data_IF_737662800130
#
_entry.id   IF_737662800130
#
_cell.length_a   1.000
_cell.length_b   1.000
_cell.length_c   1.000
_cell.angle_alpha   90.00
_cell.angle_beta   90.00
_cell.angle_gamma   90.00
#
_symmetry.space_group_name_H-M   'P 1'
#
loop_
_entity.id
_entity.type
_entity.pdbx_description
1 polymer ?
#
# COMPACT_ATOMS: atom_id res chain seq x y z
N UNK A 1 -7.55 -11.17 16.18
CA UNK A 1 -7.90 -10.68 16.53
C UNK A 1 -8.17 -11.95 17.30
N UNK A 2 -8.78 -13.00 16.99
CA UNK A 2 -9.19 -14.26 17.65
C UNK A 2 -7.92 -15.60 17.63
N UNK A 3 -7.32 -15.98 18.40
CA UNK A 3 -6.55 -17.05 18.38
C UNK A 3 -5.04 -16.26 18.58
N UNK A 4 -4.83 -14.93 18.46
CA UNK A 4 -3.76 -14.47 18.97
C UNK A 4 -3.06 -14.39 20.31
N UNK A 5 -1.87 -14.59 20.61
CA UNK A 5 -0.98 -14.81 21.68
C UNK A 5 -0.36 -13.18 22.09
N UNK A 6 -1.17 -12.55 21.60
CA UNK A 6 -0.83 -11.02 21.57
C UNK A 6 -1.37 -10.20 22.66
N UNK A 7 -0.93 -9.52 23.47
CA UNK A 7 -2.02 -8.34 24.13
C UNK A 7 -3.35 -7.35 23.41
N UNK A 8 -4.18 -7.40 23.74
CA UNK A 8 -5.18 -6.47 22.86
C UNK A 8 -4.69 -5.03 23.03
N UNK A 9 -4.08 -4.47 23.93
CA UNK A 9 -3.50 -2.98 23.87
C UNK A 9 -2.42 -2.84 22.44
N UNK A 10 -1.54 -3.92 22.25
CA UNK A 10 -0.87 -3.59 21.18
C UNK A 10 -1.68 -3.53 19.70
N UNK A 11 -2.83 -4.56 20.29
CA UNK A 11 -3.94 -3.98 18.56
C UNK A 11 -4.26 -2.42 18.65
N UNK A 12 -4.75 -2.17 19.88
CA UNK A 12 -5.30 -0.73 19.81
C UNK A 12 -4.41 0.03 19.39
N UNK A 13 -2.84 0.26 19.81
CA UNK A 13 -1.69 0.85 19.65
C UNK A 13 -1.31 0.96 18.19
N UNK A 14 -0.95 -0.22 17.46
CA UNK A 14 -0.86 -0.22 16.02
C UNK A 14 -1.65 0.34 15.46
N UNK A 15 -3.50 0.31 15.66
CA UNK A 15 -4.09 0.91 14.59
C UNK A 15 -4.30 2.24 14.99
N UNK A 16 -4.15 3.02 16.41
CA UNK A 16 -3.88 4.34 16.57
C UNK A 16 -2.56 4.41 15.61
N UNK A 17 -1.45 4.17 15.65
CA UNK A 17 0.09 4.73 14.91
C UNK A 17 -0.32 4.44 13.36
N UNK A 18 -1.20 3.43 13.03
CA UNK A 18 -1.52 3.45 11.56
C UNK A 18 -2.30 4.85 10.84
N UNK A 19 -3.42 4.66 12.04
CA UNK A 19 -4.31 5.75 11.52
C UNK A 19 -3.89 7.39 11.60
N UNK A 20 -3.09 7.51 12.30
CA UNK A 20 -2.63 8.86 13.06
C UNK A 20 -1.74 9.42 11.64
N UNK A 21 -1.34 8.70 11.07
CA UNK A 21 -0.22 9.43 9.60
C UNK A 21 -0.76 8.80 8.47
N UNK A 22 -0.49 10.08 7.41
CA UNK A 22 -0.55 9.72 6.01
C UNK A 22 0.39 8.71 5.44
N UNK A 23 1.18 8.44 6.34
CA UNK A 23 2.97 7.89 5.62
C UNK A 23 2.72 6.25 6.78
N UNK A 24 3.15 6.04 5.83
CA UNK A 24 3.48 4.10 6.32
C UNK A 24 4.64 3.91 7.45
N UNK A 25 4.20 3.99 7.92
CA UNK A 25 5.36 3.11 9.14
C UNK A 25 5.88 1.94 8.74
N UNK A 26 7.13 1.57 9.53
CA UNK A 26 8.14 0.54 9.46
C UNK A 26 7.61 -0.51 10.69
N UNK A 27 7.32 -1.82 10.17
CA UNK A 27 7.16 -2.51 11.28
C UNK A 27 7.79 -2.90 12.27
N UNK A 28 9.21 -2.64 11.58
CA UNK A 28 10.14 -2.21 13.19
C UNK A 28 10.19 -1.11 14.19
N UNK A 29 9.52 -0.03 13.41
CA UNK A 29 9.46 0.80 14.18
C UNK A 29 7.76 0.80 15.45
N UNK A 30 6.84 0.64 14.83
CA UNK A 30 5.72 -0.29 14.64
C UNK A 30 6.56 -1.31 16.79
N UNK A 31 7.08 -2.54 16.10
CA UNK A 31 7.73 -3.22 17.30
C UNK A 31 8.39 -2.38 18.43
N UNK A 32 9.34 -1.53 17.91
CA UNK A 32 10.30 -0.79 18.65
C UNK A 32 9.28 0.13 20.19
N UNK A 33 8.03 0.67 19.26
CA UNK A 33 7.06 1.59 19.79
C UNK A 33 6.52 0.60 21.12
N UNK A 34 5.85 -0.97 20.87
CA UNK A 34 5.22 -1.42 21.41
C UNK A 34 6.04 -2.59 22.44
N UNK A 35 7.46 -1.60 22.62
CA UNK A 35 8.72 -2.68 23.43
C UNK A 35 8.64 -4.55 23.15
N UNK A 36 8.07 -4.77 21.62
CA UNK A 36 7.89 -6.26 21.27
C UNK A 36 9.12 -6.55 21.05
N UNK A 37 9.64 -7.56 21.49
CA UNK A 37 11.19 -8.46 21.27
C UNK A 37 11.07 -9.04 19.84
N UNK A 38 9.78 -9.72 19.60
CA UNK A 38 9.92 -10.94 18.51
C UNK A 38 9.31 -9.47 17.48
N UNK A 39 10.02 -9.62 16.27
CA UNK A 39 9.40 -9.36 14.88
C UNK A 39 8.28 -9.79 14.24
N UNK A 40 7.88 -11.30 14.18
CA UNK A 40 7.07 -11.73 13.53
C UNK A 40 5.69 -12.11 13.86
N UNK A 41 5.35 -11.72 14.90
CA UNK A 41 4.31 -11.62 15.56
C UNK A 41 3.28 -10.25 15.39
N UNK A 42 4.34 -9.10 15.57
CA UNK A 42 3.98 -7.94 14.81
C UNK A 42 3.47 -7.86 13.60
N UNK A 43 4.84 -7.85 12.91
CA UNK A 43 4.73 -8.31 11.46
C UNK A 43 3.32 -8.47 10.90
N UNK A 44 3.01 -9.76 11.20
CA UNK A 44 1.35 -10.35 11.11
C UNK A 44 0.30 -9.49 11.60
N UNK A 45 0.76 -9.30 12.74
CA UNK A 45 -0.72 -7.73 13.27
C UNK A 45 -0.58 -6.86 12.16
N UNK A 46 0.15 -7.05 11.63
CA UNK A 46 0.08 -5.13 10.54
C UNK A 46 -0.31 -5.78 9.07
N UNK A 47 0.30 -6.83 9.00
CA UNK A 47 -0.23 -7.50 7.41
C UNK A 47 -1.76 -7.47 7.93
N UNK A 48 -2.29 -8.31 8.55
CA UNK A 48 -3.63 -8.26 9.04
C UNK A 48 -4.06 -6.94 8.81
N UNK A 49 -3.91 -6.30 9.61
CA UNK A 49 -4.43 -4.33 10.04
C UNK A 49 -4.48 -3.86 8.56
N UNK A 50 -3.46 -4.26 7.68
CA UNK A 50 -3.33 -3.64 5.85
C UNK A 50 -4.30 -4.74 4.90
N UNK A 51 -4.13 -5.48 5.36
CA UNK A 51 -5.24 -6.52 4.46
C UNK A 51 -6.84 -5.69 4.40
N UNK A 52 -7.43 -5.32 6.12
CA UNK A 52 -8.46 -5.19 6.07
C UNK A 52 -9.07 -3.55 5.57
N UNK A 53 -7.74 -3.23 5.70
CA UNK A 53 -7.30 -1.37 5.30
C UNK A 53 -7.86 -1.52 3.63
N UNK A 54 -7.29 -2.48 3.40
CA UNK A 54 -6.97 -2.33 1.49
C UNK A 54 -8.47 -2.73 1.20
N UNK A 55 -8.95 -3.49 1.75
CA UNK A 55 -10.46 -4.12 1.47
C UNK A 55 -11.36 -3.51 1.90
N UNK A 56 -11.40 -2.33 2.63
CA UNK A 56 -12.41 -1.24 2.64
C UNK A 56 -11.83 -0.05 2.06
N UNK A 57 -10.72 -0.13 1.53
CA UNK A 57 -10.49 1.28 0.55
C UNK A 57 -10.73 0.91 -1.15
N UNK A 58 -10.84 -0.50 -0.91
CA UNK A 58 -11.18 -1.23 -2.36
C UNK A 58 -12.59 -0.87 -2.45
N UNK A 59 -13.47 -0.62 -1.48
CA UNK A 59 -14.83 -0.49 -1.66
C UNK A 59 -15.22 0.74 -1.95
N UNK A 60 -14.44 1.96 -2.17
CA UNK A 60 -14.62 3.09 -2.75
C UNK A 60 -14.58 3.05 -4.01
N UNK A 61 -16.15 3.78 -4.79
CA UNK A 61 -15.52 3.83 -5.93
C UNK A 61 -14.94 5.35 -6.46
N UNK A 62 -14.08 5.48 -7.93
CA UNK A 62 -13.69 6.29 -8.39
C UNK A 62 -14.72 7.49 -9.01
N UNK A 63 -14.67 8.62 -8.37
CA UNK A 63 -15.56 9.77 -9.57
C UNK A 63 -15.21 10.88 -10.05
N UNK A 64 -15.74 11.31 -11.26
CA UNK A 64 -15.42 12.55 -11.74
C UNK A 64 -13.91 12.66 -12.61
N UNK A 65 -13.25 13.20 -12.85
CA UNK A 65 -12.03 13.22 -13.15
C UNK A 65 -10.88 12.28 -12.52
N UNK A 66 -10.28 11.02 -13.14
CA UNK A 66 -9.43 9.98 -12.76
C UNK A 66 -8.28 10.01 -13.85
N UNK A 67 -6.86 10.09 -12.97
CA UNK A 67 -5.88 10.22 -13.55
C UNK A 67 -5.40 8.58 -13.82
N UNK A 68 -5.02 8.13 -14.79
CA UNK A 68 -4.37 7.03 -14.90
C UNK A 68 -2.79 6.94 -15.10
N UNK A 69 -2.07 5.87 -14.34
CA UNK A 69 -0.73 5.98 -14.44
C UNK A 69 0.23 4.35 -14.24
N UNK A 70 1.16 4.01 -14.84
CA UNK A 70 1.13 2.64 -14.86
C UNK A 70 3.15 2.43 -13.84
N UNK A 71 2.96 1.85 -12.89
CA UNK A 71 3.85 1.83 -11.62
C UNK A 71 4.24 0.54 -12.10
N UNK A 72 5.58 -0.02 -12.01
CA UNK A 72 6.52 -1.29 -12.32
C UNK A 72 7.21 -1.62 -11.01
N UNK A 73 6.44 -2.72 -9.95
CA UNK A 73 7.48 -2.81 -9.23
C UNK A 73 7.80 -4.60 -9.00
N UNK A 74 9.34 -4.44 -8.20
CA UNK A 74 9.64 -5.88 -8.30
C UNK A 74 9.01 -6.72 -7.46
N UNK A 75 8.77 -7.42 -7.98
CA UNK A 75 7.88 -8.67 -7.45
C UNK A 75 8.76 -10.06 -7.09
N UNK A 76 9.10 -10.74 -5.91
CA UNK A 76 9.35 -12.25 -6.04
C UNK A 76 8.47 -13.21 -7.29
N UNK A 77 9.42 -14.04 -7.59
CA UNK A 77 8.68 -14.82 -8.90
C UNK A 77 8.29 -15.81 -8.44
N UNK A 78 7.16 -16.72 -8.51
CA UNK A 78 6.97 -18.69 -8.21
C UNK A 78 8.17 -19.27 -8.50
N UNK A 79 8.63 -20.28 -7.49
CA UNK A 79 10.08 -20.81 -7.67
C UNK A 79 10.23 -21.33 -8.94
N UNK A 80 9.02 -22.25 -9.46
CA UNK A 80 9.33 -22.56 -11.00
C UNK A 80 9.44 -21.53 -12.05
N UNK A 81 9.64 -20.69 -11.72
CA UNK A 81 9.96 -20.07 -12.93
C UNK A 81 11.47 -18.81 -12.68
N UNK A 82 12.23 -19.29 -11.29
CA UNK A 82 13.48 -18.40 -11.54
C UNK A 82 14.51 -19.22 -12.46
N UNK A 83 14.17 -20.17 -13.35
CA UNK A 83 15.41 -20.63 -13.62
C UNK A 83 15.18 -20.40 -14.98
N UNK A 84 14.04 -19.46 -15.96
CA UNK A 84 13.77 -18.70 -16.91
C UNK A 84 14.48 -17.38 -17.45
N UNK A 85 15.29 -17.62 -18.56
CA UNK A 85 15.74 -16.32 -18.93
C UNK A 85 14.85 -15.12 -18.67
N UNK A 86 15.79 -14.13 -18.02
CA UNK A 86 14.93 -12.62 -17.53
C UNK A 86 14.83 -11.73 -19.28
N UNK A 87 13.96 -11.63 -19.35
CA UNK A 87 13.72 -10.27 -20.46
C UNK A 87 14.05 -8.70 -19.67
N UNK A 88 14.89 -8.41 -20.33
CA UNK A 88 15.52 -7.09 -19.77
C UNK A 88 14.88 -6.01 -20.38
N UNK A 89 14.58 -4.70 -19.45
CA UNK A 89 13.65 -3.31 -20.15
C UNK A 89 12.20 -3.98 -19.84
N UNK A 90 11.44 -3.37 -20.88
CA UNK A 90 9.96 -2.61 -20.71
C UNK A 90 9.13 -4.03 -20.37
N UNK A 91 8.69 -4.94 -20.04
CA UNK A 91 8.32 -5.99 -20.35
C UNK A 91 9.37 -7.22 -19.61
N UNK A 92 10.18 -6.86 -18.91
CA UNK A 92 10.81 -7.82 -17.78
C UNK A 92 10.00 -8.74 -17.18
N UNK A 93 10.23 -10.08 -17.20
CA UNK A 93 8.98 -10.67 -16.07
C UNK A 93 9.71 -10.62 -14.08
N UNK A 94 11.13 -9.50 -13.76
CA UNK A 94 11.40 -9.63 -12.94
C UNK A 94 10.00 -8.06 -12.32
N UNK A 95 9.56 -7.68 -13.05
CA UNK A 95 8.81 -6.50 -12.65
C UNK A 95 7.24 -6.55 -12.95
N UNK A 96 6.33 -6.84 -12.07
CA UNK A 96 4.97 -6.75 -12.03
C UNK A 96 4.67 -5.41 -12.54
N UNK A 97 3.71 -5.02 -13.16
CA UNK A 97 2.74 -4.07 -13.84
C UNK A 97 2.25 -3.53 -12.87
N UNK A 98 1.48 -2.56 -11.77
CA UNK A 98 0.47 -2.59 -11.51
C UNK A 98 0.16 -1.01 -12.15
N UNK A 99 -1.20 -0.72 -12.39
CA UNK A 99 -2.10 0.37 -12.90
C UNK A 99 -2.53 1.40 -11.49
N UNK A 100 -2.37 2.22 -11.55
CA UNK A 100 -2.63 3.57 -10.63
C UNK A 100 -3.71 4.63 -11.06
N UNK A 101 -4.30 4.31 -10.32
CA UNK A 101 -5.88 5.41 -10.90
C UNK A 101 -5.74 6.39 -9.68
N UNK A 102 -5.95 7.42 -9.68
CA UNK A 102 -6.42 8.92 -9.29
C UNK A 102 -7.28 9.74 -9.22
N UNK A 103 -8.62 9.77 -8.46
CA UNK A 103 -9.48 10.60 -8.49
C UNK A 103 -8.15 11.62 -8.25
N UNK A 104 -9.17 13.50 -9.22
CA UNK A 104 -7.95 14.55 -9.13
C UNK A 104 -9.49 15.53 -9.37
N UNK A 105 -9.48 16.32 -8.61
CA UNK A 105 -10.36 17.68 -8.29
C UNK A 105 -9.36 18.93 -8.69
N UNK A 106 -9.81 20.25 -9.44
CA UNK A 106 -9.44 21.62 -9.62
C UNK A 106 -9.34 21.91 -7.96
N UNK A 107 -7.81 22.42 -7.37
CA UNK A 107 -7.82 23.00 -5.88
C UNK A 107 -9.05 24.27 -6.38
N UNK A 108 -9.82 24.78 -4.96
CA UNK A 108 -10.29 25.79 -5.22
C UNK A 108 -9.39 26.85 -4.42
N UNK A 109 -7.90 26.37 -3.95
CA UNK A 109 -7.05 27.42 -3.41
C UNK A 109 -6.08 27.91 -4.66
N UNK A 110 -6.12 28.98 -4.84
CA UNK A 110 -5.24 29.60 -5.62
C UNK A 110 -4.08 28.76 -5.92
N UNK A 111 -3.53 28.79 -6.87
CA UNK A 111 -2.20 27.36 -6.90
C UNK A 111 -0.91 28.90 -6.81
N UNK A 112 0.05 28.60 -5.55
CA UNK A 112 1.00 29.34 -5.13
C UNK A 112 2.40 28.57 -6.01
N UNK A 113 2.95 29.62 -6.70
CA UNK A 113 4.40 29.40 -7.37
C UNK A 113 4.85 27.61 -7.30
N UNK A 114 5.00 26.35 -7.64
CA UNK A 114 5.63 25.53 -7.69
C UNK A 114 4.85 24.83 -6.65
N UNK A 115 3.29 24.74 -6.48
CA UNK A 115 2.12 23.85 -5.64
C UNK A 115 1.36 23.55 -7.26
N UNK A 116 0.99 21.76 -6.89
CA UNK A 116 0.14 21.49 -7.64
C UNK A 116 -1.10 22.38 -7.74
N UNK A 117 -1.82 22.64 -8.76
CA UNK A 117 -3.12 23.32 -9.09
C UNK A 117 -4.49 22.07 -8.88
N UNK A 118 -3.75 20.64 -8.50
CA UNK A 118 -5.27 19.80 -8.51
C UNK A 118 -4.76 18.94 -6.98
N UNK A 119 -6.22 18.85 -6.60
CA UNK A 119 -6.04 17.83 -5.16
C UNK A 119 -6.53 16.68 -5.38
N UNK A 120 -6.29 15.76 -4.66
CA UNK A 120 -6.36 13.98 -4.61
C UNK A 120 -7.14 13.92 -3.96
N UNK A 121 -8.33 12.84 -4.74
CA UNK A 121 -9.07 12.50 -4.15
C UNK A 121 -8.88 10.84 -3.43
N UNK A 122 -9.68 9.65 -3.94
CA UNK A 122 -9.36 8.84 -3.56
C UNK A 122 -8.53 7.96 -4.86
N UNK A 123 -7.64 6.77 -4.12
CA UNK A 123 -6.41 6.41 -4.87
C UNK A 123 -7.17 4.77 -5.21
N UNK A 124 -6.82 4.35 -6.27
CA UNK A 124 -6.84 2.43 -6.18
C UNK A 124 -6.02 2.17 -7.04
N UNK A 125 -4.85 1.02 -6.79
CA UNK A 125 -3.57 0.16 -7.18
C UNK A 125 -4.66 -0.92 -7.89
N UNK A 126 -4.13 -1.43 -8.85
CA UNK A 126 -4.49 -2.56 -9.48
C UNK A 126 -3.97 -3.71 -10.26
N UNK A 127 -3.16 -4.78 -9.75
CA UNK A 127 -2.09 -5.24 -10.54
C UNK A 127 -2.80 -5.41 -11.83
N UNK A 128 -1.85 -5.33 -12.54
CA UNK A 128 -2.24 -5.46 -14.03
C UNK A 128 -2.10 -7.26 -14.33
N UNK A 129 -3.18 -8.07 -14.32
CA UNK A 129 -3.35 -9.45 -14.60
C UNK A 129 -2.94 -9.43 -16.66
N UNK A 130 -2.05 -9.79 -17.03
CA UNK A 130 -2.18 -9.94 -18.47
C UNK A 130 -2.98 -11.74 -18.88
N UNK A 131 -4.13 -11.40 -19.02
CA UNK A 131 -4.73 -11.97 -20.06
C UNK A 131 -4.27 -12.81 -21.24
#
# INVERSE_FOLDING_TARGET
MQNSKLPYRYWIATMFLLMSTKKSFSTEEIRRQLGHKRYQPVWEMVCKLRDVMGKRDAQYSLDGQVELDDGFFTTERPEEEKDTPLKRGRGSHKKSKVVVMVESAPSQRHPRKGKPSKVVGHLKMHRSFRT
#
